data_IF_425519425950
#
_entry.id   IF_425519425950
#
_cell.length_a   1.000
_cell.length_b   1.000
_cell.length_c   1.000
_cell.angle_alpha   90.00
_cell.angle_beta   90.00
_cell.angle_gamma   90.00
#
_symmetry.space_group_name_H-M   'P 1'
#
loop_
_entity.id
_entity.type
_entity.pdbx_description
1 polymer ?
#
# COMPACT_ATOMS: atom_id res chain seq x y z
N UNK A 1 10.19 17.59 -11.72
CA UNK A 1 11.10 15.97 -11.04
C UNK A 1 11.28 15.09 -12.08
N UNK A 2 9.54 14.45 -12.44
CA UNK A 2 9.43 13.63 -13.30
C UNK A 2 10.03 14.05 -15.09
N UNK A 3 10.20 15.28 -15.45
CA UNK A 3 10.67 15.97 -16.77
C UNK A 3 12.29 15.54 -16.59
N UNK A 4 13.15 15.50 -15.39
CA UNK A 4 14.02 15.09 -15.09
C UNK A 4 14.85 13.55 -15.38
N UNK A 5 13.66 13.18 -14.89
CA UNK A 5 14.04 11.24 -15.00
C UNK A 5 13.68 11.03 -16.20
N UNK A 6 13.45 11.32 -17.31
CA UNK A 6 12.93 11.12 -18.80
C UNK A 6 14.23 10.97 -19.73
N UNK A 7 15.12 12.15 -19.29
CA UNK A 7 16.53 11.91 -19.90
C UNK A 7 17.72 11.54 -19.09
N UNK A 8 17.42 10.85 -18.15
CA UNK A 8 18.07 9.67 -17.12
C UNK A 8 18.23 8.42 -17.56
N UNK A 9 19.34 7.54 -18.23
CA UNK A 9 19.36 6.34 -18.19
C UNK A 9 19.39 5.38 -16.95
N UNK A 10 18.76 4.46 -17.02
CA UNK A 10 18.20 3.41 -16.43
C UNK A 10 17.28 3.80 -15.38
N UNK A 11 16.45 5.10 -15.88
CA UNK A 11 15.86 5.78 -14.76
C UNK A 11 14.18 5.69 -14.00
N UNK A 12 14.03 4.03 -14.19
CA UNK A 12 13.23 3.17 -13.60
C UNK A 12 13.78 2.69 -12.36
N UNK A 13 15.46 2.43 -12.14
CA UNK A 13 15.93 1.75 -10.95
C UNK A 13 16.76 3.42 -9.93
N UNK A 14 16.23 4.83 -10.27
CA UNK A 14 17.11 5.46 -9.44
C UNK A 14 16.58 5.49 -8.17
N UNK A 15 15.26 5.48 -7.32
CA UNK A 15 15.18 5.32 -6.27
C UNK A 15 15.88 4.48 -5.67
N UNK A 16 15.84 2.69 -6.48
CA UNK A 16 16.30 1.62 -5.89
C UNK A 16 17.85 2.00 -5.28
N UNK A 17 18.04 2.57 -6.34
CA UNK A 17 19.79 2.20 -6.48
C UNK A 17 19.84 4.09 -4.93
N UNK A 18 18.70 4.54 -4.85
CA UNK A 18 19.26 5.87 -3.79
C UNK A 18 19.10 5.08 -2.59
N UNK A 19 18.24 4.48 -2.31
CA UNK A 19 17.58 3.36 -0.97
C UNK A 19 18.49 2.34 -0.83
N UNK A 20 19.68 1.98 -1.42
CA UNK A 20 20.20 0.56 -1.35
C UNK A 20 21.60 1.05 -0.04
N UNK A 21 21.91 1.95 -0.13
CA UNK A 21 22.68 2.32 1.02
C UNK A 21 22.39 2.48 2.26
N UNK A 22 20.97 2.59 2.41
CA UNK A 22 20.13 2.72 3.93
C UNK A 22 19.64 1.89 4.32
N UNK A 23 19.35 0.98 3.31
CA UNK A 23 18.19 -0.10 4.11
C UNK A 23 18.79 -1.24 4.81
N UNK A 24 19.87 -1.27 4.90
CA UNK A 24 20.24 -2.03 6.49
C UNK A 24 20.33 -1.03 7.84
N UNK A 25 19.57 -0.40 8.11
CA UNK A 25 19.55 0.77 9.01
C UNK A 25 17.95 0.60 9.40
N UNK A 26 17.42 0.61 8.57
CA UNK A 26 15.91 0.22 8.91
C UNK A 26 14.99 -1.25 8.46
N UNK A 27 14.26 -1.41 9.66
CA UNK A 27 13.25 -2.48 9.86
C UNK A 27 12.61 -2.33 8.20
N UNK A 28 11.66 -1.08 7.70
CA UNK A 28 10.67 -0.96 6.87
C UNK A 28 11.15 0.64 6.63
N UNK A 29 10.99 0.36 5.08
CA UNK A 29 10.98 1.65 4.20
C UNK A 29 9.48 2.01 3.84
N UNK A 30 8.76 3.07 4.06
CA UNK A 30 7.67 3.04 3.48
C UNK A 30 7.57 4.38 2.32
N UNK A 31 7.68 3.94 1.31
CA UNK A 31 7.56 4.69 0.17
C UNK A 31 5.81 5.13 -0.61
N UNK A 32 5.39 6.53 0.29
CA UNK A 32 4.38 7.11 -0.25
C UNK A 32 4.14 7.73 -2.08
N UNK A 33 3.29 7.15 -2.56
CA UNK A 33 3.63 7.54 -4.15
C UNK A 33 2.16 8.39 -4.60
N UNK A 34 2.13 8.92 -5.62
CA UNK A 34 1.12 9.92 -5.65
C UNK A 34 0.26 9.38 -6.53
N UNK A 35 -1.29 9.34 -6.76
CA UNK A 35 -1.88 8.48 -7.23
C UNK A 35 -1.84 9.04 -9.11
N UNK A 36 -0.73 8.16 -9.57
CA UNK A 36 -0.38 8.54 -10.76
C UNK A 36 0.44 7.19 -11.30
N UNK A 37 0.16 6.58 -12.65
CA UNK A 37 1.11 5.78 -13.09
C UNK A 37 2.68 6.02 -14.05
N UNK A 38 2.99 7.24 -13.38
CA UNK A 38 4.31 7.45 -14.11
C UNK A 38 5.18 7.31 -13.79
N UNK A 39 6.53 7.87 -14.04
CA UNK A 39 7.83 7.04 -13.93
C UNK A 39 8.14 6.88 -12.39
N UNK A 40 7.23 8.06 -11.47
CA UNK A 40 7.63 7.82 -9.86
C UNK A 40 7.33 6.46 -9.40
N UNK A 41 5.92 5.88 -10.03
CA UNK A 41 5.01 5.36 -9.05
C UNK A 41 6.00 3.73 -9.69
N UNK A 42 6.71 3.75 -10.94
CA UNK A 42 7.70 2.56 -11.80
C UNK A 42 8.86 2.29 -10.64
N UNK A 43 9.61 3.90 -10.15
CA UNK A 43 10.42 4.07 -9.88
C UNK A 43 10.66 2.95 -8.45
N UNK A 44 9.05 3.68 -7.94
CA UNK A 44 8.79 3.20 -6.50
C UNK A 44 8.52 1.45 -6.15
N UNK A 45 7.90 1.08 -7.06
CA UNK A 45 7.15 -0.52 -7.59
C UNK A 45 8.84 -0.99 -7.95
N UNK A 46 10.04 -0.72 -8.66
CA UNK A 46 10.98 -1.21 -8.86
C UNK A 46 12.08 -1.25 -7.64
N UNK A 47 11.81 -0.35 -6.51
CA UNK A 47 12.85 -0.53 -5.49
C UNK A 47 12.28 -1.28 -3.86
N UNK A 48 11.00 -0.79 -4.69
CA UNK A 48 9.79 -2.31 -3.00
C UNK A 48 9.99 -3.85 -3.26
N UNK A 49 10.03 -4.01 -2.05
CA UNK A 49 9.92 -5.58 -2.33
C UNK A 49 8.20 -5.84 -2.14
N UNK A 50 7.41 -5.23 -1.41
CA UNK A 50 5.75 -5.40 -1.52
C UNK A 50 5.32 -4.04 -1.68
N UNK A 51 4.34 -4.27 -2.37
CA UNK A 51 3.32 -3.10 -2.33
C UNK A 51 1.71 -3.62 -2.00
N UNK A 52 1.01 -2.66 -0.93
CA UNK A 52 -0.16 -2.48 -0.23
C UNK A 52 -1.01 -1.24 -1.61
N UNK A 53 -1.89 -1.52 -1.80
CA UNK A 53 -2.92 -1.06 -2.41
C UNK A 53 -4.42 -0.29 -1.43
N UNK A 54 -3.76 0.77 -0.92
CA UNK A 54 -5.06 1.90 -0.61
C UNK A 54 -6.07 1.61 -1.70
N UNK A 55 -7.56 1.49 -1.54
CA UNK A 55 -8.97 1.70 -2.29
C UNK A 55 -9.47 2.13 -1.72
N UNK A 56 -10.29 3.28 -1.98
CA UNK A 56 -11.30 3.88 -0.92
C UNK A 56 -12.73 2.73 -1.41
N UNK A 57 -13.49 3.07 -0.21
CA UNK A 57 -14.48 2.30 -0.93
C UNK A 57 -15.86 3.11 -1.31
N UNK A 58 -15.71 3.11 -2.94
CA UNK A 58 -16.47 3.78 -3.61
C UNK A 58 -16.10 2.84 -4.69
N UNK A 59 -17.47 2.81 -5.97
CA UNK A 59 -17.79 2.34 -7.65
C UNK A 59 -16.67 2.22 -8.14
N UNK A 60 -15.90 3.35 -8.36
CA UNK A 60 -14.94 3.68 -9.38
C UNK A 60 -13.80 3.36 -9.11
N UNK A 61 -13.27 2.53 -7.64
CA UNK A 61 -12.19 2.44 -7.71
C UNK A 61 -11.65 0.63 -8.44
N UNK A 62 -12.83 -0.13 -9.22
CA UNK A 62 -12.12 -0.84 -9.84
C UNK A 62 -11.49 -0.56 -11.54
N UNK A 63 -11.73 0.96 -11.97
CA UNK A 63 -11.08 0.73 -12.99
C UNK A 63 -9.18 1.16 -12.70
N UNK A 64 -9.25 1.87 -12.12
CA UNK A 64 -7.87 2.13 -11.20
C UNK A 64 -6.94 1.02 -10.65
N UNK A 65 -7.91 0.28 -10.56
CA UNK A 65 -7.31 -1.39 -9.64
C UNK A 65 -6.31 -2.28 -11.01
N UNK A 66 -7.06 -1.96 -12.11
CA UNK A 66 -7.03 -2.72 -13.51
C UNK A 66 -5.96 -2.29 -14.02
N UNK A 67 -6.09 -1.01 -14.36
CA UNK A 67 -4.44 -0.34 -14.82
C UNK A 67 -3.05 -0.35 -13.82
N UNK A 68 -3.07 -0.23 -12.55
CA UNK A 68 -1.86 -0.55 -11.41
C UNK A 68 -1.78 -1.84 -11.34
N UNK A 69 -2.69 -3.15 -11.50
CA UNK A 69 -2.23 -4.68 -11.87
C UNK A 69 -1.36 -4.38 -12.87
N UNK A 70 -1.87 -4.41 -13.55
CA UNK A 70 -0.90 -4.33 -15.26
C UNK A 70 0.20 -3.39 -15.11
N UNK A 71 0.58 -2.22 -14.38
CA UNK A 71 1.70 -1.84 -14.54
C UNK A 71 2.57 -2.54 -13.60
N UNK A 72 2.78 -2.90 -12.48
CA UNK A 72 2.65 -4.14 -11.43
C UNK A 72 3.20 -5.28 -11.95
N UNK A 73 2.06 -6.02 -13.12
CA UNK A 73 2.75 -7.08 -14.23
C UNK A 73 3.92 -6.70 -15.00
N UNK A 74 4.06 -5.30 -15.34
CA UNK A 74 5.01 -4.92 -16.20
C UNK A 74 6.44 -4.78 -15.41
N UNK A 75 6.11 -4.03 -14.51
CA UNK A 75 7.94 -3.86 -13.36
C UNK A 75 8.11 -5.59 -13.14
N UNK A 76 6.82 -6.20 -12.71
CA UNK A 76 7.95 -7.86 -12.34
C UNK A 76 8.31 -8.38 -13.69
N UNK A 77 7.78 -8.59 -15.06
CA UNK A 77 8.37 -8.56 -16.22
C UNK A 77 9.56 -8.30 -16.15
N UNK A 78 9.92 -6.74 -16.13
CA UNK A 78 11.11 -5.78 -16.58
C UNK A 78 12.26 -5.23 -15.90
N UNK A 79 12.07 -5.17 -14.29
CA UNK A 79 12.71 -4.36 -13.25
C UNK A 79 12.80 -4.46 -12.26
N UNK A 80 11.90 -5.88 -11.72
CA UNK A 80 11.61 -6.17 -10.24
C UNK A 80 10.60 -7.15 -10.05
N UNK A 81 11.61 -8.62 -10.43
CA UNK A 81 10.88 -9.66 -10.23
C UNK A 81 9.99 -10.08 -9.38
N UNK A 82 11.07 -9.82 -8.38
CA UNK A 82 10.17 -10.25 -6.96
C UNK A 82 9.53 -9.37 -5.96
N UNK A 83 8.91 -8.27 -6.82
CA UNK A 83 7.91 -7.15 -6.43
C UNK A 83 6.84 -8.36 -6.12
N UNK A 84 6.24 -8.66 -4.94
CA UNK A 84 5.08 -8.83 -4.19
C UNK A 84 3.77 -7.80 -3.98
N UNK A 85 2.57 -8.37 -4.47
CA UNK A 85 1.00 -7.87 -3.84
C UNK A 85 1.21 -7.96 -2.32
N UNK A 86 1.22 -7.27 -0.99
CA UNK A 86 0.87 -7.41 0.13
C UNK A 86 -0.65 -8.05 0.36
N UNK A 87 -1.47 -6.83 0.29
CA UNK A 87 -2.88 -6.58 -0.16
C UNK A 87 -3.46 -5.62 -0.57
N UNK A 88 -4.88 -5.27 -0.68
CA UNK A 88 -5.71 -4.45 -0.63
C UNK A 88 -6.16 -3.95 0.54
N UNK A 89 -6.09 -2.24 1.01
CA UNK A 89 -6.32 -1.82 2.38
C UNK A 89 -7.47 -0.98 1.45
N UNK A 90 -8.85 -1.22 2.39
CA UNK A 90 -9.82 -0.66 2.41
C UNK A 90 -10.38 0.90 3.27
N UNK A 91 -9.72 2.04 2.34
CA UNK A 91 -9.85 3.06 3.34
C UNK A 91 -10.99 4.09 2.94
N UNK A 92 -11.33 5.54 3.99
CA UNK A 92 -12.49 6.31 3.96
C UNK A 92 -13.56 5.20 4.47
N UNK A 93 -13.61 4.35 4.79
CA UNK A 93 -14.47 3.25 5.15
C UNK A 93 -15.79 4.49 5.66
N UNK A 94 -16.89 4.43 5.11
CA UNK A 94 -17.89 5.88 5.84
C UNK A 94 -18.77 4.65 6.84
N UNK A 95 -18.73 5.15 8.30
CA UNK A 95 -19.18 4.98 9.16
C UNK A 95 -20.57 5.21 9.32
N UNK A 96 -21.01 6.32 8.82
CA UNK A 96 -22.80 6.70 8.73
C UNK A 96 -23.64 5.62 7.74
N UNK A 97 -22.63 5.09 6.67
CA UNK A 97 -23.51 4.28 5.76
C UNK A 97 -22.80 2.81 5.69
N UNK A 98 -23.01 2.14 6.66
CA UNK A 98 -22.23 1.01 6.66
C UNK A 98 -22.70 -0.37 6.01
N UNK A 99 -23.75 -0.27 5.53
CA UNK A 99 -24.40 -0.90 4.18
C UNK A 99 -23.54 -0.52 2.99
N UNK A 100 -23.66 0.42 2.38
CA UNK A 100 -22.89 1.03 1.29
C UNK A 100 -21.36 0.62 1.62
N UNK A 101 -20.71 0.60 2.69
CA UNK A 101 -19.13 0.39 2.66
C UNK A 101 -19.24 -0.86 2.78
N UNK A 102 -20.25 -1.91 3.46
CA UNK A 102 -19.69 -3.46 3.33
C UNK A 102 -20.05 -4.04 1.84
N UNK A 103 -21.05 -3.16 1.24
CA UNK A 103 -21.53 -4.37 -0.24
C UNK A 103 -20.37 -3.75 -1.11
N UNK A 104 -19.58 -2.75 -0.85
CA UNK A 104 -18.25 -2.29 -1.47
C UNK A 104 -17.32 -3.01 -1.01
N UNK A 105 -17.08 -3.06 0.22
CA UNK A 105 -15.90 -4.26 0.68
C UNK A 105 -15.85 -5.79 0.25
N UNK A 106 -17.74 -6.53 0.05
CA UNK A 106 -17.80 -7.34 -0.35
C UNK A 106 -17.30 -7.30 -1.81
N UNK A 107 -17.70 -6.72 -2.57
CA UNK A 107 -17.94 -6.54 -4.39
C UNK A 107 -16.18 -6.83 -4.32
N UNK A 108 -15.11 -6.04 -3.56
CA UNK A 108 -13.72 -5.89 -3.50
C UNK A 108 -13.03 -7.01 -3.21
N UNK A 109 -14.12 -7.81 -2.37
CA UNK A 109 -13.29 -9.26 -1.99
C UNK A 109 -13.34 -10.41 -2.51
N UNK A 110 -14.73 -10.37 -3.40
CA UNK A 110 -15.33 -10.95 -4.40
C UNK A 110 -14.43 -11.00 -5.80
N UNK A 111 -14.35 -9.60 -6.46
CA UNK A 111 -13.28 -9.53 -7.74
C UNK A 111 -12.02 -10.01 -7.42
N UNK A 112 -11.38 -9.83 -6.09
CA UNK A 112 -10.26 -9.44 -6.12
C UNK A 112 -9.20 -10.66 -5.39
N UNK A 113 -9.87 -10.83 -4.17
CA UNK A 113 -9.50 -11.73 -3.04
C UNK A 113 -9.38 -13.03 -2.95
N UNK A 114 -9.53 -13.69 -4.37
CA UNK A 114 -9.55 -14.58 -4.93
C UNK A 114 -8.50 -14.70 -5.03
N UNK A 115 -7.09 -13.48 -5.75
CA UNK A 115 -5.62 -13.60 -5.63
C UNK A 115 -4.98 -12.70 -5.72
N UNK A 116 -5.60 -11.60 -4.58
CA UNK A 116 -4.55 -10.33 -3.88
C UNK A 116 -5.66 -10.52 -2.56
N UNK A 117 -4.64 -10.81 -1.34
CA UNK A 117 -5.18 -10.28 -0.17
C UNK A 117 -5.92 -8.96 0.13
N UNK A 118 -7.13 -9.24 0.88
CA UNK A 118 -7.89 -7.84 1.29
C UNK A 118 -7.58 -7.69 2.66
N UNK A 119 -6.96 -7.01 2.90
CA UNK A 119 -6.96 -6.46 4.34
C UNK A 119 -8.18 -6.91 5.59
N UNK A 120 -8.17 -7.27 6.84
CA UNK A 120 -9.61 -7.50 7.37
C UNK A 120 -9.78 -5.86 8.05
N UNK A 121 -8.88 -5.47 8.38
CA UNK A 121 -8.40 -3.72 9.24
C UNK A 121 -8.61 -3.16 7.58
N UNK A 122 -9.86 -2.43 7.64
CA UNK A 122 -10.14 -0.66 6.76
C UNK A 122 -9.88 0.22 8.15
N UNK A 123 -9.75 1.46 6.98
CA UNK A 123 -9.61 2.22 7.32
C UNK A 123 -10.31 3.49 7.58
N UNK A 124 -11.27 3.68 8.65
CA UNK A 124 -12.44 4.31 8.64
C UNK A 124 -12.45 5.70 8.37
N UNK A 125 -13.39 6.68 7.53
CA UNK A 125 -12.96 7.60 7.58
C UNK A 125 -13.22 8.83 8.79
N UNK A 126 -12.32 10.16 8.96
CA UNK A 126 -12.69 10.44 10.74
C UNK A 126 -11.58 11.69 10.47
N UNK A 127 -13.00 12.70 10.86
CA UNK A 127 -12.18 14.00 11.29
C UNK A 127 -10.41 14.15 11.93
N UNK A 128 -10.11 12.93 12.78
CA UNK A 128 -8.74 12.81 13.60
C UNK A 128 -7.85 12.49 12.16
N UNK A 129 -7.82 12.36 11.19
CA UNK A 129 -7.05 12.07 10.24
C UNK A 129 -6.84 13.27 9.74
N UNK A 130 -7.64 14.21 9.14
CA UNK A 130 -7.69 15.29 8.79
C UNK A 130 -7.08 16.30 9.22
N UNK A 131 -7.64 16.45 10.45
CA UNK A 131 -7.05 17.40 11.52
C UNK A 131 -5.76 16.84 11.74
N UNK A 132 -5.28 16.25 11.96
CA UNK A 132 -3.77 15.58 12.51
C UNK A 132 -3.02 16.30 11.35
N UNK A 133 -3.41 15.55 9.52
CA UNK A 133 -2.39 16.27 8.90
C UNK A 133 -2.36 17.49 8.71
N UNK A 134 -3.59 18.03 9.06
CA UNK A 134 -3.75 20.12 9.09
C UNK A 134 -2.47 20.60 9.87
N UNK A 135 -2.49 19.73 10.32
CA UNK A 135 -1.29 20.35 11.87
C UNK A 135 0.12 19.54 12.06
N UNK A 136 -0.22 18.66 10.96
CA UNK A 136 1.52 18.11 10.71
C UNK A 136 2.29 17.18 11.90
N UNK A 137 0.58 16.45 12.73
CA UNK A 137 0.64 15.22 13.37
C UNK A 137 0.66 14.11 12.98
N UNK A 138 1.12 13.41 13.54
CA UNK A 138 0.40 11.77 13.75
C UNK A 138 -0.77 11.53 14.47
N UNK A 139 -1.61 11.01 13.64
CA UNK A 139 -3.21 10.58 14.10
C UNK A 139 -2.60 10.16 15.25
N UNK A 140 -1.78 9.38 15.93
CA UNK A 140 -1.72 8.68 17.46
C UNK A 140 -1.39 9.44 18.57
N UNK A 141 -0.34 11.02 17.32
CA UNK A 141 -0.20 12.44 18.44
C UNK A 141 -0.92 13.12 18.82
N UNK A 142 -2.15 13.34 17.58
CA UNK A 142 -3.31 13.95 17.47
C UNK A 142 -4.27 13.78 18.41
N UNK A 143 -4.84 12.45 18.73
CA UNK A 143 -5.67 12.13 19.24
C UNK A 143 -6.18 10.59 19.21
N UNK A 144 -4.68 10.05 20.42
CA UNK A 144 -4.56 8.46 20.28
C UNK A 144 -5.49 7.34 20.31
N UNK A 145 -7.00 8.08 21.09
CA UNK A 145 -7.77 7.20 21.26
C UNK A 145 -9.12 6.76 20.21
N UNK A 146 -8.99 8.17 19.04
CA UNK A 146 -9.39 7.94 17.88
C UNK A 146 -9.80 6.50 17.18
N UNK A 147 -11.28 6.35 16.64
CA UNK A 147 -11.12 5.35 15.64
C UNK A 147 -10.33 4.96 14.55
N UNK A 148 -9.51 6.02 13.84
CA UNK A 148 -8.75 6.41 12.93
C UNK A 148 -7.93 5.37 13.65
N UNK A 149 -7.10 6.30 14.61
CA UNK A 149 -5.60 5.51 15.22
C UNK A 149 -5.83 4.17 15.89
N UNK A 150 -7.25 3.65 16.31
CA UNK A 150 -7.74 2.39 16.45
C UNK A 150 -7.47 1.45 15.35
N UNK A 151 -7.82 1.99 14.13
CA UNK A 151 -7.63 1.24 12.91
C UNK A 151 -6.41 1.47 12.35
N UNK A 152 -5.50 2.13 12.32
CA UNK A 152 -4.24 2.35 12.03
C UNK A 152 -3.24 1.22 13.00
N UNK A 153 -3.28 0.78 14.50
CA UNK A 153 -2.93 0.17 15.58
C UNK A 153 -3.24 -1.41 15.31
N UNK A 154 -4.52 -1.63 14.62
CA UNK A 154 -4.91 -2.87 14.04
C UNK A 154 -4.03 -3.54 12.60
N UNK A 155 -4.29 -2.05 11.47
CA UNK A 155 -3.80 -2.87 10.86
C UNK A 155 -2.34 -3.21 10.84
N UNK A 156 -1.65 -2.28 11.55
CA UNK A 156 0.06 -2.55 11.75
C UNK A 156 0.37 -3.51 12.26
N UNK A 157 -0.48 -4.37 12.99
CA UNK A 157 -0.49 -5.91 13.86
C UNK A 157 -0.58 -7.11 12.43
N UNK A 158 -1.49 -6.03 12.02
CA UNK A 158 -2.03 -7.12 10.54
C UNK A 158 -0.65 -7.44 9.62
N UNK A 159 -0.43 -5.97 9.16
CA UNK A 159 1.01 -6.26 8.50
C UNK A 159 2.02 -7.17 8.89
N UNK A 160 2.73 -6.73 10.25
CA UNK A 160 3.71 -7.12 11.17
C UNK A 160 3.63 -9.05 10.65
N UNK A 161 2.31 -9.09 11.83
CA UNK A 161 2.27 -11.06 11.54
C UNK A 161 2.00 -11.75 10.53
N UNK A 162 1.62 -10.84 9.38
CA UNK A 162 1.70 -11.29 8.34
C UNK A 162 3.23 -11.47 7.40
N UNK A 163 4.09 -10.46 7.86
CA UNK A 163 5.52 -10.61 7.37
C UNK A 163 6.69 -11.89 8.15
N UNK A 164 6.28 -11.99 9.18
CA UNK A 164 6.49 -13.14 10.14
C UNK A 164 6.16 -13.92 9.88
N UNK A 165 4.96 -14.66 9.32
CA UNK A 165 4.72 -15.60 9.24
C UNK A 165 4.94 -16.39 8.02
N UNK A 166 5.44 -15.64 6.62
CA UNK A 166 6.38 -15.44 5.37
C UNK A 166 7.21 -16.10 5.56
N UNK A 167 8.24 -15.57 7.16
CA UNK A 167 9.27 -15.66 6.56
C UNK A 167 10.02 -16.91 7.41
N UNK A 168 8.74 -17.19 8.48
CA UNK A 168 8.95 -18.62 9.03
C UNK A 168 8.58 -20.03 7.96
N UNK A 169 7.61 -19.45 7.00
CA UNK A 169 7.22 -20.10 5.98
C UNK A 169 8.45 -20.60 4.56
N UNK A 170 8.96 -19.64 4.16
CA UNK A 170 10.28 -19.25 3.35
C UNK A 170 11.10 -20.25 4.37
N UNK A 171 11.62 -19.74 5.15
CA UNK A 171 12.75 -20.85 5.50
C UNK A 171 12.49 -22.53 6.16
N UNK A 172 11.37 -22.94 6.04
CA UNK A 172 10.86 -24.44 6.47
C UNK A 172 11.43 -24.67 4.61
N UNK A 173 10.57 -23.70 3.82
CA UNK A 173 10.61 -24.88 2.48
C UNK A 173 12.08 -24.92 1.62
N UNK A 174 13.01 -23.98 2.67
CA UNK A 174 14.26 -23.94 2.15
C UNK A 174 15.12 -25.28 2.89
N UNK A 175 14.90 -25.71 3.85
CA UNK A 175 15.27 -27.41 4.66
C UNK A 175 15.05 -28.36 3.72
#
# INVERSE_FOLDING_TARGET
MEMQLVTVMSREVCLRNLLQPVQADYDYILIDCMPSLGMMTINALTAADKVMIPVQAEFLATKGMTQLLQTIGSVRRHTNPKLEIDGILITLADNRKPALTSEISNMIRENFGKYIRVYDQSIPDGAAASKASGVGKSVYAFEAKSKVADAYRKLTKEVISHGEGRLEAEHTRSI
#
